data_IF_584636981642
#
_entry.id   IF_584636981642
#
_cell.length_a   1.000
_cell.length_b   1.000
_cell.length_c   1.000
_cell.angle_alpha   90.00
_cell.angle_beta   90.00
_cell.angle_gamma   90.00
#
_symmetry.space_group_name_H-M   'P 1'
#
loop_
_entity.id
_entity.type
_entity.pdbx_description
1 polymer ?
#
# COMPACT_ATOMS: atom_id res chain seq x y z
N UNK A 1 14.04 12.28 9.61
CA UNK A 1 13.41 11.23 8.72
C UNK A 1 11.96 10.96 8.84
N UNK A 2 11.46 10.31 7.60
CA UNK A 2 10.40 10.39 7.43
C UNK A 2 10.42 8.59 6.62
N UNK A 3 8.71 8.13 7.42
CA UNK A 3 8.80 7.20 6.51
C UNK A 3 7.26 6.85 6.38
N UNK A 4 6.74 6.32 5.21
CA UNK A 4 4.98 6.01 4.39
C UNK A 4 4.73 4.80 4.94
N UNK A 5 3.91 4.27 5.63
CA UNK A 5 3.51 3.60 6.36
C UNK A 5 1.99 3.20 6.16
N UNK A 6 1.63 1.83 5.28
CA UNK A 6 0.56 1.47 4.73
C UNK A 6 -0.64 1.57 6.24
N UNK A 7 -1.63 2.46 5.96
CA UNK A 7 -2.12 2.99 7.14
C UNK A 7 -3.21 1.61 8.17
N UNK A 8 -3.22 0.55 7.26
CA UNK A 8 -3.81 -0.40 8.16
C UNK A 8 -2.85 -0.87 8.57
N UNK A 9 -1.65 -0.72 8.69
CA UNK A 9 -0.74 -1.66 9.81
C UNK A 9 -0.66 -0.96 10.97
N UNK A 10 -0.93 0.14 11.01
CA UNK A 10 -1.27 1.30 12.06
C UNK A 10 -2.23 1.47 12.91
N UNK A 11 -3.58 0.26 12.52
CA UNK A 11 -4.57 0.15 13.40
C UNK A 11 -5.79 0.84 12.63
N UNK A 12 -5.69 1.46 11.60
CA UNK A 12 -6.86 2.52 10.53
C UNK A 12 -7.78 1.19 10.29
N UNK A 13 -8.58 1.34 9.77
CA UNK A 13 -9.86 0.35 9.45
C UNK A 13 -10.55 0.84 8.59
N UNK A 14 -9.15 0.89 7.01
CA UNK A 14 -9.25 1.02 5.95
C UNK A 14 -9.05 -0.12 4.85
N UNK A 15 -8.78 -1.35 5.27
CA UNK A 15 -8.76 -2.38 4.54
C UNK A 15 -10.11 -2.19 3.65
N UNK A 16 -9.97 -3.49 2.51
CA UNK A 16 -11.36 -3.99 1.78
C UNK A 16 -11.87 -4.59 2.70
N UNK A 17 -12.10 -5.19 3.91
CA UNK A 17 -13.06 -6.13 4.69
C UNK A 17 -13.67 -4.91 5.80
N UNK A 18 -12.88 -3.27 5.96
CA UNK A 18 -13.52 -2.65 7.03
C UNK A 18 -12.38 -2.97 8.49
N UNK A 19 -11.44 -3.57 8.40
CA UNK A 19 -10.90 -4.08 9.48
C UNK A 19 -9.72 -3.29 9.02
N UNK A 20 -8.67 -3.64 9.80
CA UNK A 20 -7.10 -3.03 9.55
C UNK A 20 -6.05 -4.23 9.47
N UNK A 21 -4.81 -4.29 9.47
CA UNK A 21 -3.88 -5.26 9.37
C UNK A 21 -2.93 -4.88 10.67
N UNK A 22 -3.28 -4.20 11.55
CA UNK A 22 -2.35 -3.96 12.87
C UNK A 22 -1.02 -4.61 13.24
N UNK A 23 0.00 -4.11 12.66
CA UNK A 23 0.95 -5.19 12.87
C UNK A 23 1.74 -4.62 14.15
N UNK A 24 2.17 -5.36 15.66
CA UNK A 24 2.62 -5.42 16.77
C UNK A 24 4.09 -5.19 16.55
N UNK A 25 4.83 -5.99 15.96
CA UNK A 25 5.97 -5.87 15.50
C UNK A 25 6.79 -4.67 14.98
N UNK A 26 5.88 -4.35 13.76
CA UNK A 26 6.43 -3.14 13.54
C UNK A 26 6.12 -1.77 14.01
N UNK A 27 4.96 -1.75 14.67
CA UNK A 27 4.84 -0.50 16.45
C UNK A 27 5.67 -0.72 17.21
N UNK A 28 6.09 -1.97 17.44
CA UNK A 28 7.13 -1.89 18.90
C UNK A 28 8.22 -1.48 17.85
N UNK A 29 8.78 -2.01 16.77
CA UNK A 29 9.81 -1.21 16.09
C UNK A 29 9.96 0.80 16.08
N UNK A 30 8.71 0.84 15.65
CA UNK A 30 8.81 2.21 15.83
C UNK A 30 8.80 3.19 17.13
N UNK A 31 8.21 2.55 18.17
CA UNK A 31 8.45 2.62 19.21
C UNK A 31 9.68 3.39 19.73
N UNK A 32 11.04 2.24 19.75
CA UNK A 32 12.09 2.74 19.22
C UNK A 32 13.31 3.92 19.20
N UNK A 33 12.15 4.25 18.10
CA UNK A 33 12.42 5.30 17.07
C UNK A 33 11.71 6.66 17.03
N UNK A 34 11.52 7.29 18.15
CA UNK A 34 10.49 8.46 18.18
C UNK A 34 10.24 9.88 17.54
N UNK A 35 11.78 9.76 16.96
CA UNK A 35 12.39 11.24 15.97
C UNK A 35 11.72 10.70 14.67
N UNK A 36 11.44 9.55 14.16
CA UNK A 36 10.59 8.97 12.71
C UNK A 36 9.25 9.58 12.79
N UNK A 37 9.40 10.62 11.99
CA UNK A 37 7.39 10.95 11.65
C UNK A 37 7.35 9.76 10.81
N UNK A 38 5.94 9.25 10.96
CA UNK A 38 4.98 8.40 10.00
C UNK A 38 4.44 8.91 9.24
N UNK A 39 4.08 8.81 8.18
CA UNK A 39 3.11 9.83 7.21
C UNK A 39 2.72 7.63 6.63
N UNK A 40 1.00 7.88 7.23
CA UNK A 40 0.03 7.09 6.93
C UNK A 40 -0.55 6.85 5.19
N UNK A 41 -0.29 6.35 5.03
CA UNK A 41 -0.75 5.96 3.05
C UNK A 41 -1.97 4.84 3.06
N UNK A 42 -3.18 5.20 2.13
CA UNK A 42 -3.71 4.29 1.61
C UNK A 42 -4.31 4.68 0.56
N UNK A 43 -3.59 4.08 -0.73
CA UNK A 43 -3.85 4.66 -1.69
C UNK A 43 -5.51 4.09 -2.62
N UNK A 44 -6.27 2.62 -2.18
CA UNK A 44 -7.26 2.37 -2.40
C UNK A 44 -8.29 3.92 -1.76
N UNK A 45 -8.61 4.05 -0.68
CA UNK A 45 -9.07 4.98 0.06
C UNK A 45 -9.00 6.52 -0.38
N UNK A 46 -7.88 6.69 -0.87
CA UNK A 46 -7.50 7.92 -1.65
C UNK A 46 -8.15 8.04 -3.08
N UNK A 47 -8.31 6.96 -3.79
CA UNK A 47 -8.76 6.90 -4.98
C UNK A 47 -10.11 6.86 -5.17
N UNK A 48 -10.75 6.93 -3.34
CA UNK A 48 -12.15 7.62 -3.46
C UNK A 48 -12.86 6.07 -3.29
N UNK A 49 -12.29 4.65 -3.34
CA UNK A 49 -12.62 3.50 -2.89
C UNK A 49 -14.05 3.96 -1.77
N UNK A 50 -14.87 3.14 -1.64
CA UNK A 50 -15.74 3.07 -0.27
C UNK A 50 -14.78 1.89 0.61
N UNK A 51 -15.07 1.80 2.18
CA UNK A 51 -15.00 1.05 3.02
C UNK A 51 -16.22 0.99 4.18
N UNK A 52 -16.42 -0.76 3.51
CA UNK A 52 -15.65 -2.14 3.30
C UNK A 52 -16.04 -1.76 1.63
N UNK A 53 -15.55 -2.85 0.80
CA UNK A 53 -15.49 -2.52 -0.36
C UNK A 53 -14.91 -4.32 -1.01
N UNK A 54 -15.50 -4.76 -2.06
CA UNK A 54 -15.14 -6.17 -2.46
C UNK A 54 -13.28 -5.95 -2.85
N UNK A 55 -12.54 -7.32 -2.22
CA UNK A 55 -11.15 -6.94 -2.87
C UNK A 55 -11.13 -7.36 -4.12
N UNK A 56 -10.06 -6.88 -4.63
CA UNK A 56 -9.28 -6.93 -5.76
C UNK A 56 -8.21 -7.34 -6.36
N UNK A 57 -8.04 -7.83 -7.55
CA UNK A 57 -6.10 -8.42 -7.95
C UNK A 57 -6.11 -7.42 -9.34
N UNK A 58 -5.22 -7.96 -9.46
CA UNK A 58 -4.34 -7.34 -10.80
C UNK A 58 -4.73 -8.05 -11.76
N UNK A 59 -5.37 -8.12 -12.99
CA UNK A 59 -5.88 -9.10 -14.23
C UNK A 59 -5.18 -8.99 -15.49
N UNK A 60 -4.53 -8.99 -16.40
CA UNK A 60 -3.62 -8.64 -17.10
C UNK A 60 -3.44 -7.45 -17.41
N UNK A 61 -2.90 -6.53 -15.98
CA UNK A 61 -2.20 -5.42 -15.73
C UNK A 61 -3.39 -4.35 -15.26
N UNK A 62 -4.69 -5.07 -15.13
CA UNK A 62 -5.97 -4.20 -14.26
C UNK A 62 -6.82 -4.82 -13.45
N UNK A 63 -6.82 -3.29 -12.49
CA UNK A 63 -7.18 -3.73 -11.27
C UNK A 63 -8.94 -4.12 -11.21
N UNK A 64 -9.21 -5.38 -11.35
CA UNK A 64 -10.52 -5.69 -11.16
C UNK A 64 -11.08 -6.71 -9.75
N UNK A 65 -11.96 -5.95 -9.11
CA UNK A 65 -12.57 -7.05 -7.75
C UNK A 65 -13.21 -8.13 -8.22
N UNK A 66 -13.70 -8.71 -7.32
CA UNK A 66 -14.47 -10.09 -7.21
C UNK A 66 -15.30 -10.42 -8.35
N UNK A 67 -16.32 -9.00 -7.84
CA UNK A 67 -17.52 -9.13 -8.77
C UNK A 67 -17.55 -8.87 -10.05
N UNK A 68 -16.53 -8.87 -10.47
CA UNK A 68 -15.59 -8.41 -12.29
C UNK A 68 -15.66 -6.83 -12.51
N UNK A 69 -15.68 -6.13 -11.55
CA UNK A 69 -16.18 -4.59 -11.70
C UNK A 69 -14.31 -4.39 -12.20
N UNK A 70 -13.81 -3.25 -13.09
CA UNK A 70 -12.52 -2.31 -13.02
C UNK A 70 -12.76 -1.21 -11.99
N UNK A 71 -11.64 -1.58 -11.14
CA UNK A 71 -11.62 -0.61 -10.15
C UNK A 71 -9.80 0.52 -10.43
N UNK A 72 -9.45 0.05 -11.32
CA UNK A 72 -8.04 0.43 -11.96
C UNK A 72 -8.32 1.69 -12.37
N UNK A 73 -9.07 2.76 -12.64
CA UNK A 73 -9.31 4.13 -12.10
C UNK A 73 -8.94 4.77 -11.05
N UNK A 74 -9.74 4.14 -9.89
CA UNK A 74 -9.60 4.40 -8.67
C UNK A 74 -8.31 4.18 -7.88
N UNK A 75 -7.63 3.05 -8.54
CA UNK A 75 -6.51 2.57 -7.82
C UNK A 75 -5.60 3.40 -8.30
N UNK A 76 -5.08 3.51 -9.38
CA UNK A 76 -4.46 4.78 -10.19
C UNK A 76 -4.40 6.13 -10.08
N UNK A 77 -5.58 6.45 -9.62
CA UNK A 77 -5.73 7.76 -8.83
C UNK A 77 -5.53 7.76 -7.60
N UNK A 78 -5.59 6.81 -6.80
CA UNK A 78 -5.26 6.83 -5.34
C UNK A 78 -3.63 6.74 -5.34
N UNK A 79 -2.95 6.13 -6.21
CA UNK A 79 -1.73 5.92 -6.55
C UNK A 79 -0.88 7.42 -6.43
N UNK A 80 -1.59 8.47 -7.43
CA UNK A 80 -1.14 9.15 -8.01
C UNK A 80 -1.24 10.66 -6.89
N UNK A 81 -2.72 10.55 -6.22
CA UNK A 81 -2.75 11.40 -5.06
C UNK A 81 -1.55 10.90 -3.86
N UNK A 82 -1.58 9.69 -3.19
CA UNK A 82 -0.36 9.36 -2.46
C UNK A 82 0.76 9.95 -3.03
N UNK A 83 1.22 9.69 -4.19
CA UNK A 83 2.45 10.07 -4.58
C UNK A 83 2.75 11.90 -4.63
N UNK A 84 1.67 12.77 -5.00
CA UNK A 84 1.37 14.01 -5.17
C UNK A 84 1.99 13.51 -3.26
N UNK A 85 1.34 13.49 -2.47
CA UNK A 85 1.56 14.50 -1.14
C UNK A 85 2.47 13.93 -0.75
N UNK A 86 3.28 12.70 -1.13
CA UNK A 86 4.92 12.05 -0.63
C UNK A 86 5.33 13.28 -1.38
N UNK A 87 5.73 14.06 -2.55
CA UNK A 87 6.25 14.33 -3.37
C UNK A 87 7.49 15.68 -2.67
N UNK A 88 7.35 16.27 -1.95
CA UNK A 88 8.17 17.17 -1.74
C UNK A 88 9.01 16.54 -0.58
N UNK A 89 8.67 15.19 0.36
CA UNK A 89 9.28 14.47 1.08
C UNK A 89 10.53 13.48 0.28
N UNK A 90 9.72 13.18 -0.42
CA UNK A 90 10.63 12.26 -1.66
C UNK A 90 12.13 13.48 -2.25
N UNK A 91 11.47 14.30 -2.56
CA UNK A 91 12.76 15.45 -3.46
C UNK A 91 13.87 15.74 -2.31
N UNK A 92 13.17 16.41 -0.74
CA UNK A 92 13.87 17.04 -0.19
C UNK A 92 14.67 15.92 0.21
N UNK A 93 14.70 14.20 0.14
CA UNK A 93 15.41 13.11 0.18
C UNK A 93 14.81 12.90 2.05
N UNK A 94 14.05 13.20 2.53
CA UNK A 94 13.96 13.39 3.79
C UNK A 94 12.50 11.88 4.14
N UNK A 95 12.39 11.13 2.79
CA UNK A 95 11.30 9.82 2.86
C UNK A 95 12.16 9.36 2.75
N UNK A 96 12.61 8.32 3.93
CA UNK A 96 13.71 7.19 3.80
C UNK A 96 13.00 5.98 3.12
N UNK A 97 11.77 5.91 3.40
CA UNK A 97 11.57 4.31 2.98
C UNK A 97 9.89 4.23 2.97
N UNK A 98 9.43 3.17 2.67
CA UNK A 98 8.09 2.88 2.68
C UNK A 98 7.73 1.52 3.39
N UNK A 99 7.08 1.36 4.55
CA UNK A 99 6.64 -0.30 4.95
C UNK A 99 5.28 -0.42 4.49
N UNK A 100 5.07 -1.50 3.42
CA UNK A 100 3.68 -1.70 3.25
C UNK A 100 3.47 -3.08 3.20
N UNK A 101 1.64 -2.98 3.21
CA UNK A 101 0.80 -4.34 3.82
C UNK A 101 1.45 -5.19 2.45
N UNK A 102 1.66 -6.30 3.04
CA UNK A 102 2.23 -7.55 2.08
C UNK A 102 0.89 -7.98 0.83
N UNK A 103 1.00 -8.63 -0.18
CA UNK A 103 0.21 -9.45 -1.57
C UNK A 103 -0.98 -8.36 -1.75
N UNK A 104 -1.25 -7.05 -1.19
CA UNK A 104 -2.15 -5.99 -1.82
C UNK A 104 -1.57 -5.51 -3.38
N UNK A 105 -2.72 -5.29 -4.02
CA UNK A 105 -2.77 -4.71 -5.53
C UNK A 105 -2.49 -3.68 -5.14
N UNK A 106 -2.09 -2.63 -4.42
CA UNK A 106 -1.45 -1.16 -4.12
C UNK A 106 -0.41 -1.17 -3.55
N UNK A 107 -0.58 -2.00 -2.27
CA UNK A 107 1.31 -1.92 -1.39
C UNK A 107 2.04 -3.00 -1.66
N UNK A 108 1.79 -4.45 -2.20
CA UNK A 108 2.51 -5.59 -2.54
C UNK A 108 3.82 -5.31 -2.66
N UNK A 109 4.99 -5.53 -2.00
CA UNK A 109 6.35 -6.12 -2.14
C UNK A 109 6.72 -6.55 -3.47
N UNK A 110 6.87 -7.78 -2.82
CA UNK A 110 7.00 -9.18 -3.48
C UNK A 110 6.47 -10.04 -3.73
N UNK A 111 5.44 -9.96 -3.38
CA UNK A 111 4.16 -10.85 -4.60
C UNK A 111 2.66 -10.31 -4.51
N UNK A 112 1.90 -10.31 -5.12
CA UNK A 112 0.11 -10.42 -5.46
C UNK A 112 -0.26 -11.44 -5.80
N UNK A 113 -1.49 -11.43 -5.70
CA UNK A 113 -2.33 -12.27 -6.22
C UNK A 113 -2.38 -12.39 -7.90
N UNK A 114 -2.54 -13.52 -8.08
CA UNK A 114 -2.66 -13.61 -9.56
C UNK A 114 -3.45 -13.68 -10.74
N UNK A 115 -4.72 -13.10 -10.46
CA UNK A 115 -6.02 -12.42 -10.58
C UNK A 115 -7.13 -13.49 -10.88
N UNK A 116 -6.62 -14.71 -10.50
CA UNK A 116 -7.63 -16.03 -10.65
C UNK A 116 -8.93 -16.00 -9.49
N UNK A 117 -8.69 -15.03 -8.40
CA UNK A 117 -9.19 -14.73 -7.22
C UNK A 117 -9.43 -16.37 -6.80
N UNK A 118 -8.54 -17.11 -6.78
CA UNK A 118 -8.20 -18.27 -5.81
C UNK A 118 -7.02 -18.43 -4.78
N UNK A 119 -6.60 -17.45 -4.64
CA UNK A 119 -5.39 -17.08 -3.70
C UNK A 119 -4.29 -17.72 -3.84
N UNK A 120 -3.88 -17.83 -5.15
CA UNK A 120 -2.96 -18.14 -5.96
C UNK A 120 -1.67 -16.70 -6.03
N UNK A 121 -0.41 -16.77 -5.38
CA UNK A 121 0.39 -15.62 -5.31
C UNK A 121 1.09 -15.89 -6.54
N UNK A 122 1.41 -14.25 -7.18
CA UNK A 122 2.63 -14.43 -7.97
C UNK A 122 3.99 -13.35 -7.63
N UNK A 123 5.09 -13.60 -8.34
CA UNK A 123 6.15 -12.13 -7.77
C UNK A 123 5.40 -11.22 -8.54
N UNK A 124 5.49 -10.17 -7.89
CA UNK A 124 5.01 -8.78 -8.72
C UNK A 124 4.95 -8.27 -7.13
N UNK A 125 4.58 -6.68 -7.95
CA UNK A 125 3.84 -5.67 -6.94
C UNK A 125 2.93 -5.11 -7.06
N UNK A 126 2.75 -4.34 -6.05
CA UNK A 126 1.24 -3.23 -6.15
C UNK A 126 1.73 -2.15 -7.18
N UNK A 127 0.21 -1.19 -7.41
CA UNK A 127 0.58 -0.28 -8.25
C UNK A 127 1.26 0.93 -7.27
N UNK A 128 1.18 1.36 -6.30
CA UNK A 128 1.77 2.17 -5.15
C UNK A 128 3.18 1.79 -4.77
N UNK A 129 3.45 0.33 -5.01
CA UNK A 129 4.77 -0.17 -4.12
C UNK A 129 6.17 0.31 -5.37
N UNK A 130 5.49 -0.22 -6.70
CA UNK A 130 5.79 0.31 -7.80
C UNK A 130 6.33 1.64 -7.86
N UNK A 131 5.62 2.36 -7.77
CA UNK A 131 5.64 3.56 -7.64
C UNK A 131 6.49 4.61 -7.17
N UNK A 132 6.47 3.38 -5.75
CA UNK A 132 7.72 4.10 -4.68
C UNK A 132 9.07 4.05 -5.06
N UNK A 133 9.13 2.88 -5.75
CA UNK A 133 10.28 2.77 -5.87
C UNK A 133 10.71 2.89 -7.06
N UNK A 134 9.89 2.94 -8.02
CA UNK A 134 10.35 4.26 -9.17
C UNK A 134 10.41 5.66 -8.91
N UNK A 135 9.95 6.33 -7.75
CA UNK A 135 10.64 7.15 -7.56
C UNK A 135 11.74 7.32 -6.56
N UNK A 136 12.67 6.22 -6.54
CA UNK A 136 14.03 6.26 -5.93
C UNK A 136 13.63 6.00 -4.31
N UNK A 137 12.43 5.12 -3.71
CA UNK A 137 12.38 5.24 -2.44
C UNK A 137 12.35 4.18 -2.20
N UNK A 138 13.09 3.50 -0.90
CA UNK A 138 13.08 2.37 -0.41
C UNK A 138 11.71 1.76 -0.36
N UNK A 139 11.63 0.22 -0.46
CA UNK A 139 10.13 -0.07 -0.06
C UNK A 139 10.51 -1.35 1.01
N UNK A 140 9.68 -1.66 1.69
CA UNK A 140 10.08 -2.91 2.84
C UNK A 140 8.26 -3.29 2.81
N UNK A 141 8.69 -4.74 2.79
CA UNK A 141 6.95 -5.57 2.83
C UNK A 141 7.39 -5.32 4.84
N UNK A 142 5.77 -5.38 5.14
CA UNK A 142 5.64 -5.63 6.99
C UNK A 142 6.16 -6.83 7.27
N UNK A 143 6.20 -8.08 5.84
CA UNK A 143 6.71 -9.27 6.86
C UNK A 143 8.22 -9.33 7.10
N UNK A 144 8.94 -8.57 6.57
CA UNK A 144 10.47 -8.30 6.96
C UNK A 144 10.45 -7.32 7.92
N UNK A 145 9.57 -7.17 8.53
CA UNK A 145 10.16 -5.91 9.95
C UNK A 145 10.50 -6.74 10.93
#
# INVERSE_FOLDING_TARGET
MKIAVSACLLGENCKYSGGNNRSECLLSELAKHPEIEIIPVCPEVAGGLPTPRPPAEIVDGEVVNNCGVSVDAEYRAGVAAEMARLKPHIESGELAAGVLQSRSPSCGVHEVYDGTFTGRLIPGQGLFAEALERGGVRIVDVADV
#
